data_IF_828484245786
#
_entry.id   IF_828484245786
#
_cell.length_a   1.000
_cell.length_b   1.000
_cell.length_c   1.000
_cell.angle_alpha   90.00
_cell.angle_beta   90.00
_cell.angle_gamma   90.00
#
_symmetry.space_group_name_H-M   'P 1'
#
loop_
_entity.id
_entity.type
_entity.pdbx_description
1 polymer ?
#
# COMPACT_ATOMS: atom_id res chain seq x y z
N UNK A 1 16.20 -16.92 5.55
CA UNK A 1 16.06 -15.24 6.38
C UNK A 1 15.46 -15.01 7.03
N UNK A 2 16.30 -14.82 8.29
CA UNK A 2 15.55 -14.56 9.58
C UNK A 2 15.02 -12.86 9.36
N UNK A 3 13.78 -12.42 9.65
CA UNK A 3 13.22 -11.25 9.98
C UNK A 3 13.27 -10.96 11.38
N UNK A 4 13.88 -9.81 11.42
CA UNK A 4 13.85 -9.67 12.99
C UNK A 4 12.85 -8.54 13.33
N UNK A 5 12.18 -8.73 13.96
CA UNK A 5 10.74 -8.19 14.69
C UNK A 5 10.97 -7.37 15.56
N UNK A 6 10.71 -6.47 16.36
CA UNK A 6 10.39 -5.53 17.18
C UNK A 6 10.02 -6.09 18.39
N UNK A 7 9.81 -5.69 19.44
CA UNK A 7 9.12 -6.68 20.62
C UNK A 7 7.86 -6.62 20.51
N UNK A 8 7.47 -5.56 20.30
CA UNK A 8 5.88 -5.05 20.20
C UNK A 8 5.15 -5.86 18.78
N UNK A 9 5.59 -5.34 18.16
CA UNK A 9 5.51 -5.91 16.64
C UNK A 9 5.14 -7.67 16.85
N UNK A 10 6.50 -8.54 17.38
CA UNK A 10 5.93 -9.89 17.83
C UNK A 10 5.08 -10.11 18.91
N UNK A 11 4.83 -9.40 19.85
CA UNK A 11 3.64 -9.44 20.40
C UNK A 11 2.04 -9.45 19.80
N UNK A 12 2.03 -8.47 18.80
CA UNK A 12 0.81 -8.46 18.06
C UNK A 12 0.71 -9.51 17.22
N UNK A 13 1.37 -10.10 16.86
CA UNK A 13 1.91 -11.26 15.89
C UNK A 13 1.33 -11.98 16.14
N UNK A 14 1.59 -12.40 17.90
CA UNK A 14 1.63 -13.61 18.92
C UNK A 14 0.15 -13.45 19.17
N UNK A 15 -0.55 -12.09 19.07
CA UNK A 15 -2.16 -12.46 19.50
C UNK A 15 -2.84 -12.85 18.17
N UNK A 16 -2.77 -11.98 16.84
CA UNK A 16 -3.35 -12.18 16.03
C UNK A 16 -3.04 -13.51 15.55
N UNK A 17 -2.10 -14.24 15.45
CA UNK A 17 -1.59 -15.89 15.20
C UNK A 17 -2.94 -16.85 16.39
N UNK A 18 -2.74 -16.20 17.80
CA UNK A 18 -3.97 -16.87 18.16
C UNK A 18 -5.37 -16.57 18.20
N UNK A 19 -5.95 -15.47 17.89
CA UNK A 19 -6.93 -15.03 17.21
C UNK A 19 -7.30 -15.89 16.21
N UNK A 20 -6.54 -15.70 15.29
CA UNK A 20 -7.06 -16.49 13.83
C UNK A 20 -6.80 -17.98 13.70
N UNK A 21 -6.33 -18.28 14.38
CA UNK A 21 -5.58 -19.85 14.65
C UNK A 21 -4.47 -20.27 13.27
N UNK A 22 -3.86 -19.29 12.71
CA UNK A 22 -2.87 -19.60 12.08
C UNK A 22 -1.44 -19.19 12.59
N UNK A 23 -0.46 -20.07 11.88
CA UNK A 23 1.04 -20.19 12.51
C UNK A 23 1.26 -18.87 12.04
N UNK A 24 2.07 -18.20 13.03
CA UNK A 24 3.04 -16.90 12.58
C UNK A 24 3.82 -16.48 11.96
N UNK A 25 4.60 -17.26 11.27
CA UNK A 25 5.60 -17.38 10.18
C UNK A 25 4.43 -17.37 9.22
N UNK A 26 3.72 -18.17 8.95
CA UNK A 26 2.53 -18.00 7.84
C UNK A 26 2.02 -16.77 7.96
N UNK A 27 1.72 -16.22 8.78
CA UNK A 27 0.54 -14.73 8.94
C UNK A 27 2.09 -14.07 8.63
N UNK A 28 3.18 -13.65 9.14
CA UNK A 28 4.18 -12.89 8.61
C UNK A 28 4.36 -12.81 7.12
N UNK A 29 4.36 -14.00 6.44
CA UNK A 29 4.87 -14.02 5.18
C UNK A 29 3.68 -13.51 4.12
N UNK A 30 2.24 -13.79 5.02
CA UNK A 30 0.98 -13.28 4.31
C UNK A 30 1.03 -12.03 4.02
N UNK A 31 0.96 -11.19 5.49
CA UNK A 31 0.91 -9.97 5.85
C UNK A 31 2.02 -9.32 4.89
N UNK A 32 3.38 -9.77 4.11
CA UNK A 32 4.09 -9.36 4.04
C UNK A 32 3.88 -8.74 2.58
N UNK A 33 3.36 -10.03 1.79
CA UNK A 33 2.72 -10.16 0.56
C UNK A 33 1.93 -8.96 0.36
N UNK A 34 0.38 -9.21 1.30
CA UNK A 34 -0.66 -8.65 0.92
C UNK A 34 -0.17 -6.75 0.72
N UNK A 35 1.32 -6.62 2.00
CA UNK A 35 1.54 -5.39 1.88
C UNK A 35 2.39 -4.84 0.86
N UNK A 36 3.16 -5.73 0.20
CA UNK A 36 3.97 -5.37 -0.88
C UNK A 36 2.77 -5.06 -1.93
N UNK A 37 1.84 -6.24 -2.04
CA UNK A 37 0.69 -6.01 -3.43
C UNK A 37 -0.01 -4.39 -2.85
N UNK A 38 -0.55 -3.80 -2.06
CA UNK A 38 -1.16 -2.62 -1.39
C UNK A 38 -0.29 -1.25 -1.68
N UNK A 39 1.48 -1.04 -1.57
CA UNK A 39 2.42 -0.71 -2.18
C UNK A 39 2.17 -0.45 -3.35
N UNK A 40 1.80 -1.92 -4.68
CA UNK A 40 2.30 -1.44 -5.68
C UNK A 40 1.08 -0.92 -6.41
N UNK A 41 -0.33 -0.71 -5.81
CA UNK A 41 -1.70 -0.25 -5.84
C UNK A 41 -1.73 1.32 -5.84
N UNK A 42 -1.03 1.44 -4.80
CA UNK A 42 -0.73 2.39 -4.04
C UNK A 42 0.00 3.57 -5.12
N UNK A 43 1.22 3.00 -5.75
CA UNK A 43 1.84 3.48 -6.90
C UNK A 43 1.23 3.59 -8.17
N UNK A 44 0.29 2.85 -8.56
CA UNK A 44 -0.19 2.78 -9.75
C UNK A 44 -1.78 4.37 -9.01
N UNK A 45 -2.13 4.17 -8.47
CA UNK A 45 -2.90 5.20 -8.10
C UNK A 45 -2.12 6.83 -7.82
N UNK A 46 -1.19 6.95 -7.44
CA UNK A 46 -0.28 7.81 -7.43
C UNK A 46 -0.29 8.61 -8.90
N UNK A 47 0.77 7.51 -9.35
CA UNK A 47 0.91 7.62 -10.94
C UNK A 47 -0.47 8.20 -11.86
N UNK A 48 -1.38 7.67 -11.86
CA UNK A 48 -3.15 7.92 -12.48
C UNK A 48 -3.00 9.12 -11.93
N UNK A 49 -3.08 9.98 -10.50
CA UNK A 49 -3.45 10.98 -9.90
C UNK A 49 -2.55 12.20 -10.57
N UNK A 50 -0.89 12.03 -10.39
CA UNK A 50 -0.69 13.06 -10.78
C UNK A 50 -0.40 13.02 -12.58
N UNK A 51 -1.18 12.49 -13.70
CA UNK A 51 -1.39 12.20 -15.30
C UNK A 51 -3.25 12.65 -15.18
N UNK A 52 -3.66 12.98 -14.07
CA UNK A 52 -5.16 13.63 -13.93
C UNK A 52 -5.04 15.61 -13.66
N UNK A 53 -4.09 15.82 -12.86
CA UNK A 53 -3.79 17.17 -12.30
C UNK A 53 -2.78 17.43 -13.71
N UNK A 54 -2.13 17.03 -14.44
CA UNK A 54 -1.69 17.63 -15.79
C UNK A 54 -2.72 17.53 -16.68
N UNK A 55 -3.93 16.49 -17.16
CA UNK A 55 -4.82 16.56 -18.33
C UNK A 55 -5.60 17.57 -18.18
N UNK A 56 -6.06 18.32 -15.88
CA UNK A 56 -6.76 18.98 -15.62
C UNK A 56 -6.04 20.60 -16.19
N UNK A 57 -4.73 20.86 -15.81
CA UNK A 57 -4.32 22.26 -16.36
C UNK A 57 -3.91 22.17 -17.63
N UNK A 58 -3.96 21.30 -18.64
CA UNK A 58 -4.33 21.26 -19.99
C UNK A 58 -5.95 21.62 -20.67
N UNK A 59 -6.44 21.37 -19.90
CA UNK A 59 -7.90 21.38 -20.03
C UNK A 59 -8.03 23.08 -19.73
N UNK A 60 -8.17 22.88 -18.11
CA UNK A 60 -8.07 24.60 -18.19
C UNK A 60 -7.12 25.53 -19.24
N UNK A 61 -6.02 25.07 -19.50
CA UNK A 61 -5.71 25.80 -20.80
C UNK A 61 -6.17 26.37 -21.95
N UNK A 62 -6.68 25.35 -22.79
CA UNK A 62 -7.27 24.84 -23.62
C UNK A 62 -8.62 26.20 -23.47
N UNK A 63 -9.58 25.79 -22.24
CA UNK A 63 -10.80 26.01 -22.14
C UNK A 63 -10.51 28.05 -22.33
N UNK A 64 -9.42 28.69 -21.63
CA UNK A 64 -9.19 29.83 -21.27
C UNK A 64 -8.10 30.75 -22.72
N UNK A 65 -7.88 29.30 -23.12
CA UNK A 65 -7.28 29.68 -25.15
C UNK A 65 -9.10 30.21 -26.04
N UNK A 66 -9.73 29.65 -25.78
CA UNK A 66 -11.05 29.09 -26.26
C UNK A 66 -12.05 30.70 -25.80
N UNK A 67 -11.71 31.20 -24.75
CA UNK A 67 -12.52 32.78 -24.06
C UNK A 67 -11.66 33.83 -25.12
#
# INVERSE_FOLDING_TARGET
>A
MNVELEKTTFQKVDRASKLLGIKKNQLIDRAVLVYIDNLSKYLDLKQELDAWDVLSDEALTNFEKAL
#
